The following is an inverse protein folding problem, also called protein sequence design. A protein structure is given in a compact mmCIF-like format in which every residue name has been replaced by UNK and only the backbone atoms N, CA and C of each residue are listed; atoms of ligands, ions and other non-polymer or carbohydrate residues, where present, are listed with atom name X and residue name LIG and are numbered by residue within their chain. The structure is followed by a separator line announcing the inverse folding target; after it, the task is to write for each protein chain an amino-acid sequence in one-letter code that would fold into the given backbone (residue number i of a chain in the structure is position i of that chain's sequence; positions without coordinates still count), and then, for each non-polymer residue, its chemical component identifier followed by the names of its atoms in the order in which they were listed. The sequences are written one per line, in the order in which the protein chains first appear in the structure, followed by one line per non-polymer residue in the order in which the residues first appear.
data_IF_005635006104
#
_entry.id   IF_005635006104
#
_cell.length_a   1.000
_cell.length_b   1.000
_cell.length_c   1.000
_cell.angle_alpha   90.00
_cell.angle_beta   90.00
_cell.angle_gamma   90.00
#
_symmetry.space_group_name_H-M   'P 1'
#
loop_
_entity.id
_entity.type
_entity.pdbx_description
1 polymer ?
#
# COMPACT_ATOMS: atom_id res chain seq x y z
N UNK A 1 1.30 -10.34 4.32
CA UNK A 1 -0.14 -11.10 4.23
C UNK A 1 -1.40 -10.34 4.52
N UNK A 2 -2.35 -9.97 3.66
CA UNK A 2 -3.00 -8.91 3.12
C UNK A 2 -4.34 -9.39 4.35
N UNK A 3 -4.97 -8.35 5.38
CA UNK A 3 -5.86 -8.27 6.01
C UNK A 3 -7.54 -7.96 5.36
N UNK A 4 -8.52 -9.18 5.04
CA UNK A 4 -9.60 -8.47 4.71
C UNK A 4 -10.75 -8.87 5.41
N UNK A 5 -11.51 -7.46 5.33
CA UNK A 5 -12.67 -6.84 6.29
C UNK A 5 -13.72 -7.37 5.35
N UNK A 6 -15.14 -8.50 5.85
CA UNK A 6 -15.90 -8.70 5.34
C UNK A 6 -16.97 -8.11 6.17
N UNK A 7 -18.22 -7.40 5.53
CA UNK A 7 -19.07 -6.92 6.67
C UNK A 7 -20.47 -7.78 6.13
N UNK A 8 -20.90 -8.91 7.18
CA UNK A 8 -22.17 -9.46 6.72
C UNK A 8 -23.02 -8.63 7.61
N UNK A 9 -24.23 -7.88 6.90
CA UNK A 9 -25.78 -7.47 7.76
C UNK A 9 -26.51 -8.71 7.70
N UNK A 10 -27.16 -9.13 8.42
CA UNK A 10 -27.98 -10.12 8.82
C UNK A 10 -29.22 -9.67 9.08
N UNK A 11 -30.21 -9.32 8.86
CA UNK A 11 -31.37 -9.10 9.19
C UNK A 11 -31.64 -9.51 10.65
N UNK A 12 -31.60 -9.16 12.02
CA UNK A 12 -31.87 -10.02 13.26
C UNK A 12 -32.74 -8.68 13.65
N UNK A 13 -34.23 -8.62 14.11
CA UNK A 13 -34.71 -8.14 15.02
C UNK A 13 -34.90 -8.46 16.18
N UNK A 14 -34.02 -8.16 16.62
CA UNK A 14 -34.35 -7.85 18.45
C UNK A 14 -33.80 -6.74 19.05
N UNK A 15 -34.40 -6.01 19.83
CA UNK A 15 -33.88 -5.07 21.20
C UNK A 15 -33.04 -4.24 20.92
N UNK A 16 -33.12 -2.69 21.22
CA UNK A 16 -32.10 -2.16 21.28
C UNK A 16 -30.83 -2.38 22.37
N UNK A 17 -29.61 -2.72 21.96
CA UNK A 17 -28.35 -3.01 22.60
C UNK A 17 -27.67 -2.40 20.65
N UNK A 18 -27.30 -0.91 21.05
CA UNK A 18 -26.41 -0.46 19.91
C UNK A 18 -24.97 -1.52 19.90
N UNK A 19 -24.95 -2.81 19.35
CA UNK A 19 -24.09 -3.65 19.07
C UNK A 19 -23.72 -2.95 17.29
N UNK A 20 -23.07 -1.83 17.40
CA UNK A 20 -22.14 -1.80 16.37
C UNK A 20 -21.49 -2.94 15.51
N UNK A 21 -22.16 -3.37 14.35
CA UNK A 21 -21.43 -4.94 13.51
C UNK A 21 -20.10 -4.42 13.52
N UNK A 22 -19.50 -5.21 14.31
CA UNK A 22 -18.07 -5.90 14.33
C UNK A 22 -17.66 -6.36 12.81
N UNK A 23 -16.90 -4.89 12.18
CA UNK A 23 -16.20 -5.72 10.88
C UNK A 23 -15.18 -6.76 11.33
N UNK A 24 -15.47 -7.91 10.90
CA UNK A 24 -14.89 -8.89 11.11
C UNK A 24 -13.63 -9.39 10.09
N UNK A 25 -12.06 -9.31 10.52
CA UNK A 25 -11.31 -9.22 9.92
C UNK A 25 -10.81 -10.66 9.70
N UNK A 26 -10.15 -11.00 8.50
CA UNK A 26 -9.57 -12.26 8.09
C UNK A 26 -8.54 -11.96 7.13
N UNK A 27 -7.35 -12.81 7.79
CA UNK A 27 -6.27 -12.87 7.12
C UNK A 27 -5.98 -13.46 5.84
N UNK A 28 -5.26 -12.99 4.68
CA UNK A 28 -5.46 -14.00 3.71
C UNK A 28 -3.78 -14.41 4.21
N UNK A 29 -3.45 -15.31 3.90
CA UNK A 29 -2.59 -16.54 4.18
C UNK A 29 -1.54 -16.34 2.89
N UNK A 30 -0.12 -16.60 2.67
CA UNK A 30 0.84 -16.66 1.52
C UNK A 30 -0.14 -17.37 0.20
N UNK A 31 -1.08 -18.57 0.03
CA UNK A 31 -1.58 -18.57 -0.82
C UNK A 31 -2.76 -18.18 -1.25
N UNK A 32 -3.29 -17.34 -0.81
CA UNK A 32 -4.43 -16.46 -1.27
C UNK A 32 -5.33 -16.71 -1.07
N UNK A 33 -5.19 -17.81 0.43
CA UNK A 33 -6.71 -18.11 0.83
C UNK A 33 -7.50 -17.03 2.21
N UNK A 34 -8.46 -17.61 2.63
CA UNK A 34 -9.07 -16.75 3.70
C UNK A 34 -9.71 -18.00 4.27
N UNK A 35 -9.53 -18.20 5.50
CA UNK A 35 -11.07 -19.26 6.67
C UNK A 35 -11.80 -18.24 6.71
N UNK A 36 -13.46 -18.50 6.11
CA UNK A 36 -14.27 -18.00 6.22
C UNK A 36 -15.42 -18.71 6.80
N UNK A 37 -16.10 -18.31 7.81
CA UNK A 37 -16.58 -18.71 8.89
C UNK A 37 -18.63 -19.73 7.64
N UNK A 38 -18.75 -20.62 8.43
CA UNK A 38 -19.71 -21.63 7.33
C UNK A 38 -18.96 -22.09 5.88
N UNK A 39 -18.58 -21.23 5.10
CA UNK A 39 -17.67 -21.67 4.10
C UNK A 39 -16.25 -22.11 3.82
N UNK A 40 -15.51 -21.51 5.09
CA UNK A 40 -14.46 -22.89 5.20
C UNK A 40 -13.16 -21.93 4.63
N UNK A 41 -12.53 -22.83 3.51
CA UNK A 41 -11.21 -21.75 3.30
C UNK A 41 -11.71 -21.92 1.81
N UNK A 42 -11.48 -20.35 1.59
CA UNK A 42 -11.72 -19.52 -0.06
C UNK A 42 -10.21 -18.60 -0.62
N UNK A 43 -10.17 -19.15 -1.22
CA UNK A 43 -9.13 -18.43 -2.61
C UNK A 43 -9.64 -17.22 -2.95
N UNK A 44 -8.93 -16.14 -2.30
CA UNK A 44 -9.01 -14.72 -2.70
C UNK A 44 -7.75 -14.39 -3.66
N UNK A 45 -6.97 -14.92 -3.66
CA UNK A 45 -5.76 -14.34 -3.86
C UNK A 45 -6.19 -14.18 -5.65
N UNK A 46 -5.69 -12.84 -5.86
CA UNK A 46 -5.17 -12.57 -7.43
C UNK A 46 -6.74 -12.14 -8.19
N UNK A 47 -8.19 -12.08 -7.08
CA UNK A 47 -8.80 -11.73 -7.11
C UNK A 47 -9.33 -10.39 -7.08
N UNK A 48 -9.98 -9.36 -7.56
CA UNK A 48 -10.77 -8.26 -7.66
C UNK A 48 -11.74 -8.00 -6.38
N UNK A 49 -11.18 -6.81 -5.93
CA UNK A 49 -12.62 -6.76 -4.45
C UNK A 49 -14.22 -6.87 -5.18
N UNK A 50 -14.87 -6.52 -6.17
CA UNK A 50 -15.97 -7.10 -6.39
C UNK A 50 -15.99 -8.56 -6.96
N UNK A 51 -15.00 -9.42 -7.88
CA UNK A 51 -14.97 -10.35 -7.89
C UNK A 51 -14.94 -11.20 -6.17
N UNK A 52 -14.30 -10.95 -5.35
CA UNK A 52 -14.39 -11.26 -4.09
C UNK A 52 -15.53 -11.47 -3.41
N UNK A 53 -16.09 -10.42 -3.29
CA UNK A 53 -17.57 -9.99 -3.24
C UNK A 53 -18.64 -10.94 -3.51
N UNK A 54 -18.78 -10.57 -5.18
CA UNK A 54 -20.05 -11.77 -5.81
C UNK A 54 -19.54 -13.43 -5.36
N UNK A 55 -18.24 -13.84 -5.33
CA UNK A 55 -18.29 -15.19 -5.09
C UNK A 55 -18.22 -15.54 -3.67
N UNK A 56 -18.27 -14.80 -2.47
CA UNK A 56 -18.75 -14.85 -1.16
C UNK A 56 -20.05 -15.00 -0.91
N UNK A 57 -20.78 -14.16 -1.80
CA UNK A 57 -22.47 -13.80 -1.83
C UNK A 57 -22.73 -15.57 -2.55
N UNK A 58 -22.45 -15.55 -3.14
CA UNK A 58 -22.77 -16.72 -4.23
C UNK A 58 -22.83 -17.64 -3.11
N UNK A 59 -21.57 -18.15 -2.61
CA UNK A 59 -20.96 -19.53 -1.97
C UNK A 59 -21.86 -19.50 -0.49
N UNK A 60 -22.61 -18.12 -0.01
CA UNK A 60 -23.42 -17.79 0.96
C UNK A 60 -25.25 -18.55 0.59
N UNK A 61 -25.22 -18.16 -0.80
CA UNK A 61 -27.10 -18.30 -0.87
C UNK A 61 -27.34 -19.58 -0.51
N UNK A 62 -26.79 -20.21 -0.47
CA UNK A 62 -27.14 -22.24 -0.27
C UNK A 62 -27.76 -21.97 1.65
N UNK A 63 -26.76 -20.97 2.44
CA UNK A 63 -27.22 -20.76 3.53
C UNK A 63 -28.35 -20.16 4.15
N UNK A 64 -28.40 -19.04 3.29
CA UNK A 64 -29.12 -17.87 3.83
C UNK A 64 -30.20 -17.43 2.97
N UNK A 65 -31.70 -17.53 3.49
CA UNK A 65 -32.62 -17.26 2.81
C UNK A 65 -32.37 -15.99 2.38
N UNK A 66 -32.30 -15.00 2.65
CA UNK A 66 -31.95 -13.64 1.75
C UNK A 66 -30.46 -13.54 1.64
N UNK A 67 -29.92 -12.63 0.60
CA UNK A 67 -29.26 -11.97 -0.26
C UNK A 67 -28.31 -11.26 0.37
N UNK A 68 -27.08 -11.54 1.36
CA UNK A 68 -26.16 -11.06 2.07
C UNK A 68 -25.74 -9.70 1.31
N UNK A 69 -25.55 -8.47 2.10
CA UNK A 69 -24.73 -7.99 1.83
C UNK A 69 -22.86 -8.33 2.14
N UNK A 70 -22.20 -8.16 0.95
CA UNK A 70 -20.92 -8.29 1.35
C UNK A 70 -20.25 -7.58 0.96
N UNK A 71 -19.03 -6.85 1.69
CA UNK A 71 -18.04 -5.65 1.57
C UNK A 71 -16.93 -5.93 1.95
N UNK A 72 -16.24 -5.97 1.11
CA UNK A 72 -14.62 -6.08 0.81
C UNK A 72 -13.99 -5.31 0.81
N UNK A 73 -12.86 -5.03 2.67
CA UNK A 73 -11.76 -3.77 2.62
C UNK A 73 -10.98 -4.38 2.45
N UNK A 74 -9.79 -3.91 2.18
CA UNK A 74 -8.16 -3.82 2.37
C UNK A 74 -8.32 -3.46 3.77
N UNK A 75 -7.57 -4.00 4.73
CA UNK A 75 -6.92 -3.08 5.68
C UNK A 75 -5.93 -3.36 6.15
N UNK A 76 -5.01 -2.23 6.69
CA UNK A 76 -3.56 -2.13 6.30
C UNK A 76 -2.75 -1.89 4.89
N UNK A 77 -3.85 -1.57 4.39
CA UNK A 77 -3.10 -0.81 3.24
C UNK A 77 -1.58 0.13 3.33
N UNK A 78 -0.71 -0.13 3.07
CA UNK A 78 0.78 0.66 3.08
C UNK A 78 1.54 0.41 2.13
N UNK A 79 1.86 1.70 2.05
CA UNK A 79 2.81 1.95 0.99
C UNK A 79 4.51 2.85 2.01
N UNK A 80 5.32 2.35 1.37
CA UNK A 80 6.31 3.33 1.62
C UNK A 80 7.40 4.15 0.72
N UNK A 81 7.74 5.50 1.11
CA UNK A 81 8.32 6.25 0.20
C UNK A 81 9.59 7.30 1.09
N UNK A 82 10.77 7.20 0.26
CA UNK A 82 11.71 6.66 1.05
C UNK A 82 13.00 7.84 0.02
N UNK A 83 13.93 8.43 0.40
CA UNK A 83 15.05 9.16 -0.32
C UNK A 83 14.79 10.50 -0.29
N UNK A 84 14.97 11.35 -1.15
CA UNK A 84 15.24 12.85 -1.10
C UNK A 84 13.46 13.25 -1.12
N UNK A 85 12.88 12.85 -0.04
CA UNK A 85 11.22 13.46 0.88
C UNK A 85 11.44 14.35 2.14
N UNK A 86 11.12 15.24 2.74
CA UNK A 86 11.03 15.43 3.62
C UNK A 86 10.61 14.67 5.15
N UNK A 87 9.73 13.44 4.94
CA UNK A 87 9.58 12.71 5.61
C UNK A 87 9.22 11.41 5.10
N UNK A 88 10.85 10.83 4.96
CA UNK A 88 10.63 9.43 4.52
C UNK A 88 10.39 8.77 5.63
N UNK A 89 9.46 7.25 5.52
CA UNK A 89 8.58 6.41 5.71
C UNK A 89 7.68 5.59 5.70
N UNK A 90 7.33 4.79 6.18
CA UNK A 90 5.64 3.90 5.97
C UNK A 90 4.43 4.56 6.34
N UNK A 91 3.59 4.57 5.08
CA UNK A 91 2.30 5.04 5.38
C UNK A 91 1.24 4.41 5.40
N UNK A 92 0.36 4.33 6.52
CA UNK A 92 -1.14 3.12 6.53
C UNK A 92 -2.04 4.42 5.56
N UNK A 93 -2.41 3.59 4.01
CA UNK A 93 -4.09 4.13 3.20
C UNK A 93 -4.79 3.91 3.96
N UNK A 94 -6.05 4.77 4.34
CA UNK A 94 -7.21 4.96 4.93
C UNK A 94 -8.19 4.27 3.45
N UNK A 95 -7.54 4.99 2.48
CA UNK A 95 -8.49 5.37 1.10
C UNK A 95 -8.26 3.79 0.43
N UNK A 96 -9.31 3.63 -0.91
CA UNK A 96 -9.03 2.64 -1.14
C UNK A 96 -8.34 2.76 -2.15
N UNK A 97 -7.66 3.91 -3.14
CA UNK A 97 -6.63 4.09 -3.53
C UNK A 97 -5.91 5.15 -3.58
N UNK A 98 -4.60 4.99 -3.76
CA UNK A 98 -3.44 6.21 -3.28
C UNK A 98 -2.82 6.52 -4.69
N UNK A 99 -2.27 7.46 -5.12
CA UNK A 99 -1.75 7.76 -6.32
C UNK A 99 -0.24 8.25 -5.73
N UNK A 100 0.72 7.95 -6.75
CA UNK A 100 2.40 8.59 -6.86
C UNK A 100 2.47 9.93 -6.22
N UNK A 101 1.81 10.92 -6.03
CA UNK A 101 1.56 12.49 -6.07
C UNK A 101 0.98 12.70 -4.68
N UNK A 102 0.14 11.87 -4.17
CA UNK A 102 -0.36 11.89 -2.91
C UNK A 102 0.15 11.07 -1.90
N UNK A 103 1.41 10.00 -2.55
CA UNK A 103 2.34 9.49 -1.65
C UNK A 103 3.18 10.04 -1.33
N UNK A 104 3.52 11.07 -2.25
CA UNK A 104 4.65 12.18 -1.80
C UNK A 104 3.99 13.37 -0.92
N UNK A 105 3.08 13.87 -0.99
CA UNK A 105 2.54 15.06 -0.29
C UNK A 105 2.34 14.22 1.16
N UNK A 106 2.00 13.16 1.54
CA UNK A 106 2.19 12.10 2.56
C UNK A 106 3.46 12.76 2.89
N UNK A 107 4.46 12.22 2.00
CA UNK A 107 5.84 11.90 2.90
C UNK A 107 6.36 13.94 2.75
N UNK A 108 5.54 15.03 2.70
CA UNK A 108 5.75 15.77 2.95
C UNK A 108 6.62 16.43 1.67
N UNK A 109 6.32 16.00 0.38
CA UNK A 109 6.87 16.29 -0.79
C UNK A 109 8.47 16.03 -0.59
N UNK A 110 9.22 16.14 -1.96
CA UNK A 110 10.63 15.94 -2.22
C UNK A 110 11.32 17.18 -2.34
N UNK A 111 12.43 16.93 -1.57
CA UNK A 111 13.18 18.21 -1.37
C UNK A 111 13.89 18.45 -2.32
N UNK A 112 14.53 20.20 -2.36
CA UNK A 112 15.29 20.45 -3.24
C UNK A 112 16.48 19.66 -3.88
N UNK A 113 16.34 18.32 -3.24
CA UNK A 113 18.01 17.31 -4.17
C UNK A 113 16.88 16.84 -4.86
N UNK A 114 15.77 16.48 -4.47
CA UNK A 114 14.87 14.95 -5.13
C UNK A 114 15.06 15.42 -6.50
N UNK A 115 15.31 14.41 -7.23
CA UNK A 115 15.20 14.59 -8.96
C UNK A 115 13.71 13.65 -9.56
N UNK A 116 12.97 14.93 -9.76
CA UNK A 116 11.79 14.93 -10.20
C UNK A 116 11.97 13.46 -11.32
N UNK A 117 12.84 13.78 -12.58
CA UNK A 117 12.43 12.86 -13.53
C UNK A 117 13.10 11.78 -13.29
N UNK A 118 13.68 11.18 -12.20
CA UNK A 118 14.47 9.73 -11.40
C UNK A 118 13.48 9.64 -10.40
N UNK A 119 12.60 9.21 -10.50
CA UNK A 119 11.76 8.88 -9.20
C UNK A 119 11.81 7.37 -9.17
N UNK A 120 11.45 6.37 -8.82
CA UNK A 120 11.18 5.05 -8.90
C UNK A 120 10.42 4.47 -8.11
N UNK A 121 9.68 3.64 -8.66
CA UNK A 121 8.01 2.51 -8.10
C UNK A 121 8.75 1.38 -7.76
N UNK A 122 9.32 0.62 -6.74
CA UNK A 122 9.28 -1.07 -6.43
C UNK A 122 8.25 -1.61 -6.03
N UNK A 123 8.09 -2.54 -7.16
CA UNK A 123 6.62 -3.25 -6.73
C UNK A 123 6.91 -4.68 -6.90
N UNK A 124 6.06 -5.28 -6.27
CA UNK A 124 6.56 -7.31 -6.56
C UNK A 124 5.42 -7.10 -7.05
N UNK A 125 6.17 -8.33 -8.04
CA UNK A 125 5.33 -8.83 -9.30
C UNK A 125 4.50 -9.87 -8.50
N UNK A 126 3.57 -10.59 -9.85
CA UNK A 126 2.83 -11.80 -9.64
C UNK A 126 3.71 -13.16 -9.16
N UNK A 127 4.78 -13.45 -9.72
CA UNK A 127 5.92 -14.14 -9.13
C UNK A 127 6.46 -13.79 -7.80
N UNK A 128 6.61 -12.76 -6.86
CA UNK A 128 7.41 -12.85 -6.16
C UNK A 128 8.46 -12.08 -6.24
N UNK A 129 8.92 -11.42 -7.89
CA UNK A 129 10.31 -10.84 -7.60
C UNK A 129 9.68 -8.92 -7.86
N UNK A 130 10.78 -8.68 -7.31
CA UNK A 130 10.64 -7.14 -7.56
C UNK A 130 11.24 -6.59 -8.73
N UNK A 131 10.46 -5.33 -8.79
CA UNK A 131 10.52 -4.49 -10.36
C UNK A 131 10.87 -3.23 -10.21
N UNK A 132 11.25 -2.81 -10.80
CA UNK A 132 12.38 -1.29 -10.39
C UNK A 132 11.49 -0.74 -11.79
N UNK A 133 10.51 0.75 -11.60
CA UNK A 133 9.89 0.99 -12.39
C UNK A 133 10.63 2.56 -12.91
N UNK A 134 11.02 2.76 -13.74
CA UNK A 134 11.35 4.21 -13.53
C UNK A 134 10.05 5.59 -13.79
N UNK A 135 10.20 6.58 -13.17
CA UNK A 135 8.84 7.29 -13.72
C UNK A 135 9.17 9.07 -13.42
N UNK A 136 9.36 9.54 -14.57
CA UNK A 136 9.47 11.16 -14.32
C UNK A 136 8.07 11.94 -14.37
N UNK A 137 8.56 12.09 -13.01
CA UNK A 137 7.18 13.56 -12.69
C UNK A 137 7.10 14.69 -13.60
N UNK A 138 7.93 15.00 -14.08
CA UNK A 138 7.56 15.96 -15.23
C UNK A 138 6.89 15.86 -16.45
N UNK A 139 6.80 14.44 -16.53
CA UNK A 139 5.68 14.35 -17.75
C UNK A 139 4.34 14.30 -17.91
N UNK A 140 3.73 14.64 -17.94
CA UNK A 140 2.31 13.88 -18.53
C UNK A 140 1.25 13.10 -18.37
N UNK A 141 2.46 11.97 -19.38
CA UNK A 141 2.62 10.59 -19.14
C UNK A 141 2.34 10.43 -18.25
N UNK A 142 2.82 10.58 -17.22
CA UNK A 142 3.24 9.14 -16.23
C UNK A 142 1.60 9.24 -14.99
N UNK A 143 1.13 10.67 -15.36
CA UNK A 143 -0.52 10.64 -14.91
C UNK A 143 -1.33 9.42 -15.58
N UNK A 144 -1.24 9.05 -16.68
CA UNK A 144 -1.89 8.25 -17.40
C UNK A 144 -1.15 6.84 -17.73
N UNK A 145 -0.02 6.76 -16.96
CA UNK A 145 0.76 5.31 -16.70
C UNK A 145 -0.20 4.26 -15.85
N UNK A 146 -0.28 3.08 -16.30
CA UNK A 146 -0.86 2.57 -15.47
C UNK A 146 -0.11 2.29 -13.69
N UNK A 147 1.18 2.37 -13.91
CA UNK A 147 1.48 2.78 -12.59
C UNK A 147 1.46 3.85 -11.77
N UNK A 148 0.61 4.88 -12.13
CA UNK A 148 0.09 5.99 -11.50
C UNK A 148 -0.31 5.72 -10.07
N UNK A 149 -1.33 4.77 -9.98
CA UNK A 149 -1.64 3.69 -8.77
C UNK A 149 -0.83 3.18 -8.19
N UNK A 150 -0.73 3.37 -6.53
CA UNK A 150 -0.20 2.74 -6.34
C UNK A 150 -0.64 1.48 -6.03
N UNK A 151 0.01 0.24 -5.39
CA UNK A 151 -0.74 -0.84 -4.63
C UNK A 151 -0.13 -0.92 -3.48
N UNK A 152 -0.86 -2.08 -2.57
CA UNK A 152 -0.20 -2.45 -1.33
C UNK A 152 1.54 -2.85 -1.23
N UNK A 153 1.84 -2.59 -0.41
CA UNK A 153 4.10 -2.44 -0.19
C UNK A 153 4.65 -2.28 -0.86
N UNK A 154 3.77 -1.05 -1.80
CA UNK A 154 4.74 -0.26 -3.01
C UNK A 154 5.73 0.59 -2.45
N UNK A 155 6.99 1.44 -3.02
CA UNK A 155 7.95 1.69 -2.29
C UNK A 155 8.46 2.41 -3.33
N UNK A 156 8.03 3.73 -3.03
CA UNK A 156 8.58 4.80 -3.83
C UNK A 156 9.68 5.51 -3.15
N UNK A 157 11.20 5.74 -4.31
CA UNK A 157 12.10 5.76 -4.06
C UNK A 157 12.68 7.30 -4.80
N UNK A 158 12.84 8.69 -4.22
CA UNK A 158 13.08 9.40 -4.52
C UNK A 158 14.80 9.52 -4.75
N UNK A 159 15.16 9.98 -5.78
CA UNK A 159 17.05 9.91 -6.10
C UNK A 159 17.18 10.97 -6.04
N UNK A 160 18.31 11.16 -4.85
CA UNK A 160 19.15 12.32 -5.16
C UNK A 160 20.07 12.63 -5.81
N UNK A 161 19.98 14.17 -5.96
CA UNK A 161 21.02 14.85 -7.08
C UNK A 161 22.31 14.70 -6.58
N UNK A 162 22.79 15.21 -7.45
CA UNK A 162 24.57 14.87 -7.44
C UNK A 162 25.34 16.05 -6.39
N UNK A 163 24.52 17.10 -6.31
CA UNK A 163 24.36 17.62 -5.45
C UNK A 163 24.68 17.31 -3.79
N UNK A 164 23.97 16.50 -3.81
CA UNK A 164 23.26 15.64 -2.19
C UNK A 164 24.61 14.69 -2.24
N UNK A 165 24.85 13.97 -3.29
CA UNK A 165 25.71 12.86 -3.22
C UNK A 165 27.39 13.13 -2.99
N UNK A 166 27.61 14.30 -3.60
CA UNK A 166 28.69 14.89 -3.39
C UNK A 166 29.21 15.84 -1.96
N UNK A 167 27.71 16.43 -0.75
CA UNK A 167 27.57 16.59 0.31
C UNK A 167 28.40 15.39 1.07
N UNK A 168 27.67 14.46 0.90
CA UNK A 168 27.56 13.55 2.18
C UNK A 168 29.34 12.90 2.04
N UNK A 169 30.06 12.84 0.85
CA UNK A 169 31.50 12.77 0.58
C UNK A 169 32.33 13.16 1.32
N UNK A 170 32.28 14.94 1.17
CA UNK A 170 32.87 15.86 1.78
C UNK A 170 32.67 15.69 3.08
N UNK A 171 31.85 15.17 3.66
CA UNK A 171 31.66 15.61 5.42
C UNK A 171 32.51 14.99 5.57
N UNK A 172 32.50 13.32 5.71
CA UNK A 172 33.23 12.37 5.92
C UNK A 172 35.16 12.60 6.00
N UNK A 173 35.50 13.56 4.56
CA UNK A 173 36.85 13.72 4.60
C UNK A 173 37.46 15.00 5.35
N UNK A 174 36.29 15.84 5.39
CA UNK A 174 36.74 16.96 6.56
C UNK A 174 36.78 16.89 7.94
N UNK A 175 36.09 15.58 8.89
CA UNK A 175 36.44 15.45 10.07
C UNK A 175 37.51 14.95 10.29
N UNK A 176 38.05 14.17 9.31
CA UNK A 176 39.39 13.42 9.51
C UNK A 176 40.89 14.27 9.46
N UNK A 177 40.68 15.68 9.25
CA UNK A 177 41.81 16.29 8.60
C UNK A 177 41.98 17.17 10.06
N UNK A 178 40.79 17.82 10.28
CA UNK A 178 40.25 18.31 12.02
C UNK A 178 41.02 17.57 13.19
N UNK A 179 40.89 16.22 12.79
CA UNK A 179 41.69 15.41 14.08
C UNK A 179 43.26 15.37 13.89
N UNK A 180 43.75 15.94 12.59
CA UNK A 180 45.13 15.52 12.74
C UNK A 180 46.00 16.94 13.36
N UNK A 181 44.82 18.14 13.36
CA UNK A 181 45.71 19.90 13.84
C UNK A 181 45.97 19.84 15.60
N UNK A 182 45.30 18.75 16.14
CA UNK A 182 45.32 19.21 17.26
C UNK A 182 45.77 18.35 18.05
N UNK A 183 47.35 17.53 17.60
CA UNK A 183 48.41 16.97 18.49
C UNK A 183 49.67 17.86 18.32
#
# INVERSE_FOLDING_TARGET
PFNLTVATQGNTNLSSTTTQPVLQQYLVDNDGNINFPVLGELHVGGLTKKATEQMIVEKLKPYIKEIPIVTVRMVNYKISVIGEVARPGTFTISNEKVNILEALAMAGDMTVYGLRDDVKLIRENANGKQEIIPLDLNKAGTILSPYYYLQQNDIIYVTPNKAKARNSDVGNSTSLWLSLIHI
#
